data_IF_218680140858
#
_entry.id   IF_218680140858
#
_cell.length_a   1.000
_cell.length_b   1.000
_cell.length_c   1.000
_cell.angle_alpha   90.00
_cell.angle_beta   90.00
_cell.angle_gamma   90.00
#
_symmetry.space_group_name_H-M   'P 1'
#
loop_
_entity.id
_entity.type
_entity.pdbx_description
1 polymer ?
#
# COMPACT_ATOMS: atom_id res chain seq x y z
N UNK A 1 14.53 -18.48 3.14
CA UNK A 1 15.31 -17.74 2.29
C UNK A 1 14.47 -16.57 1.68
N UNK A 2 13.30 -16.40 0.95
CA UNK A 2 12.95 -15.08 0.84
C UNK A 2 12.63 -14.04 1.73
N UNK A 3 12.02 -14.52 2.84
CA UNK A 3 11.80 -13.61 3.74
C UNK A 3 13.40 -12.66 4.17
N UNK A 4 14.74 -13.20 4.37
CA UNK A 4 15.93 -12.59 4.89
C UNK A 4 16.52 -12.33 3.75
N UNK A 5 16.03 -12.39 2.08
CA UNK A 5 15.86 -11.21 1.53
C UNK A 5 15.49 -9.92 1.42
N UNK A 6 14.12 -9.99 2.03
CA UNK A 6 13.38 -8.75 1.51
C UNK A 6 13.76 -7.95 3.37
N UNK A 7 14.08 -8.36 4.11
CA UNK A 7 14.92 -7.87 5.27
C UNK A 7 16.10 -6.96 4.93
N UNK A 8 16.54 -7.64 4.33
CA UNK A 8 18.07 -7.12 3.64
C UNK A 8 18.06 -6.14 2.40
N UNK A 9 17.00 -6.13 1.56
CA UNK A 9 16.48 -5.49 1.02
C UNK A 9 16.39 -3.76 1.92
N UNK A 10 15.27 -4.01 2.75
CA UNK A 10 14.60 -2.89 3.98
C UNK A 10 15.78 -2.34 4.44
N UNK A 11 16.79 -3.43 4.66
CA UNK A 11 17.89 -2.10 5.68
C UNK A 11 18.44 -1.52 4.67
N UNK A 12 19.02 -1.83 3.40
CA UNK A 12 19.74 -1.34 2.43
C UNK A 12 18.29 -0.17 1.98
N UNK A 13 17.46 -0.35 1.93
CA UNK A 13 16.92 0.90 1.86
C UNK A 13 16.54 2.15 2.69
N UNK A 14 16.64 1.52 3.80
CA UNK A 14 16.44 2.22 5.19
C UNK A 14 18.12 3.31 4.94
N UNK A 15 19.27 2.70 4.59
CA UNK A 15 20.52 3.18 4.54
C UNK A 15 20.59 4.21 3.48
N UNK A 16 20.24 4.11 2.32
CA UNK A 16 20.32 4.75 1.43
C UNK A 16 19.57 5.94 1.31
N UNK A 17 18.37 5.51 1.94
CA UNK A 17 17.34 7.08 2.41
C UNK A 17 17.91 7.71 3.66
N UNK A 18 18.47 7.31 4.21
CA UNK A 18 19.78 8.22 5.33
C UNK A 18 18.36 7.78 6.41
N UNK A 19 17.28 6.78 6.45
CA UNK A 19 16.48 6.74 8.08
C UNK A 19 17.28 6.33 9.01
N UNK A 20 17.04 7.40 10.06
CA UNK A 20 17.27 7.30 11.30
C UNK A 20 17.12 6.32 12.29
N UNK A 21 18.12 5.61 13.58
CA UNK A 21 17.73 4.49 13.64
C UNK A 21 16.40 4.85 14.68
N UNK A 22 16.20 6.29 15.41
CA UNK A 22 14.24 6.86 15.58
C UNK A 22 13.64 6.36 14.70
N UNK A 23 13.78 6.86 13.17
CA UNK A 23 12.77 6.60 12.50
C UNK A 23 12.85 5.13 11.74
N UNK A 24 13.54 4.66 12.01
CA UNK A 24 13.30 2.59 11.93
C UNK A 24 12.77 2.07 12.99
N UNK A 25 13.04 2.76 14.28
CA UNK A 25 12.16 2.32 15.71
C UNK A 25 11.07 2.40 15.57
N UNK A 26 10.30 3.28 14.97
CA UNK A 26 9.51 4.19 14.81
C UNK A 26 8.14 2.75 13.58
N UNK A 27 8.86 2.89 12.86
CA UNK A 27 8.84 2.16 11.37
C UNK A 27 8.23 0.68 11.51
N UNK A 28 9.40 0.18 12.45
CA UNK A 28 9.74 -1.10 12.91
C UNK A 28 8.44 -1.46 13.87
N UNK A 29 8.01 -0.38 14.72
CA UNK A 29 6.82 -1.41 15.74
C UNK A 29 5.43 -1.24 14.97
N UNK A 30 5.21 0.24 13.88
CA UNK A 30 3.78 -0.49 13.34
C UNK A 30 4.10 -1.78 12.41
N UNK A 31 5.05 -1.64 11.35
CA UNK A 31 5.59 -3.16 10.87
C UNK A 31 5.68 -4.45 11.75
N UNK A 32 5.98 -4.02 13.27
CA UNK A 32 5.78 -4.83 13.64
C UNK A 32 4.41 -5.90 14.27
N UNK A 33 3.40 -4.81 14.24
CA UNK A 33 2.20 -5.34 14.43
C UNK A 33 1.37 -5.88 13.32
N UNK A 34 1.90 -5.31 12.16
CA UNK A 34 1.30 -5.85 10.96
C UNK A 34 2.13 -7.93 11.21
N UNK A 35 3.39 -7.60 11.21
CA UNK A 35 3.79 -9.19 10.96
C UNK A 35 3.31 -10.14 12.20
N UNK A 36 3.34 -9.60 13.19
CA UNK A 36 2.81 -10.56 14.31
C UNK A 36 1.40 -11.19 13.67
N UNK A 37 0.35 -10.00 13.34
CA UNK A 37 -1.03 -10.78 13.11
C UNK A 37 -1.00 -11.71 11.72
N UNK A 38 0.05 -10.82 10.69
CA UNK A 38 0.03 -11.21 9.30
C UNK A 38 1.58 -11.74 8.02
N UNK A 39 2.21 -12.56 8.57
CA UNK A 39 3.42 -12.09 7.93
C UNK A 39 3.01 -12.10 6.46
N UNK A 40 2.26 -12.25 5.78
CA UNK A 40 2.39 -12.47 3.97
C UNK A 40 1.79 -10.65 3.98
N UNK A 41 1.12 -10.33 4.45
CA UNK A 41 0.98 -8.65 4.70
C UNK A 41 2.16 -8.15 4.98
N UNK A 42 2.56 -8.39 6.26
CA UNK A 42 4.00 -7.43 6.14
C UNK A 42 4.65 -7.67 5.14
N UNK A 43 4.74 -9.06 4.63
CA UNK A 43 6.06 -9.04 3.35
C UNK A 43 5.45 -8.16 2.05
N UNK A 44 3.94 -7.90 2.13
CA UNK A 44 3.53 -6.98 0.78
C UNK A 44 3.74 -5.95 1.44
N UNK A 45 3.66 -5.30 2.79
CA UNK A 45 3.98 -3.54 2.90
C UNK A 45 5.15 -3.37 2.56
N UNK A 46 6.28 -4.17 2.90
CA UNK A 46 7.49 -3.77 2.73
C UNK A 46 7.62 -3.88 1.02
N UNK A 47 7.28 -5.12 0.40
CA UNK A 47 7.48 -4.91 -1.06
C UNK A 47 6.47 -3.48 -1.72
N UNK A 48 5.66 -2.90 -1.05
CA UNK A 48 4.86 -2.08 -1.79
C UNK A 48 5.87 -0.58 -1.03
N UNK A 49 5.92 -0.46 -0.17
CA UNK A 49 6.96 0.55 0.54
C UNK A 49 8.50 0.74 -0.56
N UNK A 50 9.17 -0.85 -0.72
CA UNK A 50 10.30 -0.54 -1.75
C UNK A 50 9.98 -0.40 -3.17
N UNK A 51 8.93 -0.25 -3.76
CA UNK A 51 8.04 -0.16 -5.10
C UNK A 51 8.25 1.39 -5.14
N UNK A 52 7.33 2.04 -4.17
CA UNK A 52 6.78 3.06 -3.81
C UNK A 52 8.36 4.64 -3.96
N UNK A 53 9.12 3.63 -3.02
CA UNK A 53 10.67 4.05 -3.01
C UNK A 53 11.25 4.37 -4.43
N UNK A 54 10.59 3.29 -5.37
CA UNK A 54 11.79 2.83 -6.83
C UNK A 54 10.63 4.34 -7.87
N UNK A 55 9.27 4.25 -7.76
CA UNK A 55 8.24 5.01 -8.61
C UNK A 55 8.84 6.74 -8.40
N UNK A 56 9.31 7.16 -6.33
CA UNK A 56 8.84 8.21 -5.95
C UNK A 56 10.83 8.74 -7.00
N UNK A 57 12.25 8.01 -6.89
CA UNK A 57 13.02 7.81 -7.09
C UNK A 57 12.69 8.34 -9.01
N UNK A 58 12.13 7.15 -9.72
CA UNK A 58 12.23 7.57 -11.11
C UNK A 58 11.35 8.92 -11.46
N UNK A 59 10.00 9.49 -11.06
CA UNK A 59 9.55 10.49 -11.12
C UNK A 59 10.19 11.41 -10.86
N UNK A 60 10.91 11.89 -9.95
CA UNK A 60 11.47 12.77 -9.26
C UNK A 60 10.82 14.09 -9.25
N UNK A 61 8.91 13.72 -9.07
CA UNK A 61 8.35 14.72 -8.36
C UNK A 61 8.09 14.90 -6.82
N UNK A 62 8.18 13.51 -6.38
CA UNK A 62 8.42 13.35 -4.56
C UNK A 62 9.28 12.78 -4.11
N UNK A 63 9.42 13.71 -2.66
CA UNK A 63 11.02 12.57 -1.97
C UNK A 63 10.27 11.20 -1.90
N UNK A 64 11.31 10.44 -2.07
CA UNK A 64 11.65 9.47 -1.96
C UNK A 64 10.63 8.39 -0.27
N UNK A 65 11.11 9.65 0.62
CA UNK A 65 10.28 8.91 2.05
C UNK A 65 9.27 9.09 1.90
N UNK A 66 8.30 9.97 1.07
CA UNK A 66 7.35 10.43 0.79
C UNK A 66 6.13 9.10 0.41
N UNK A 67 6.96 8.24 -0.15
CA UNK A 67 6.57 6.71 -0.75
C UNK A 67 6.64 5.73 -0.02
N UNK A 68 7.88 5.91 0.24
CA UNK A 68 8.80 4.36 1.06
C UNK A 68 7.81 4.61 2.26
N UNK A 69 7.66 5.48 3.18
CA UNK A 69 6.81 5.14 4.85
C UNK A 69 5.55 4.90 4.51
N UNK A 70 4.97 5.74 3.97
CA UNK A 70 3.39 5.44 3.77
C UNK A 70 3.30 3.98 3.14
N UNK A 71 4.06 3.40 2.12
CA UNK A 71 4.16 2.28 1.30
C UNK A 71 4.01 0.99 2.81
N UNK A 72 5.35 1.31 3.61
CA UNK A 72 5.65 0.47 4.70
C UNK A 72 4.10 0.51 5.78
N UNK A 73 3.49 1.71 5.50
CA UNK A 73 2.73 1.93 6.85
C UNK A 73 1.38 1.55 6.21
N UNK A 74 0.54 1.73 4.89
CA UNK A 74 -0.46 1.90 4.38
C UNK A 74 -1.70 0.63 5.21
N UNK A 75 -1.37 -0.46 5.37
CA UNK A 75 -1.66 -1.47 6.40
C UNK A 75 -1.40 -1.66 7.63
N UNK A 76 -1.16 -0.76 8.29
CA UNK A 76 -0.82 -0.47 9.83
C UNK A 76 -2.28 -0.66 10.49
N UNK A 77 -3.38 -0.72 10.05
CA UNK A 77 -4.40 -1.20 10.84
C UNK A 77 -5.28 -2.03 10.72
N UNK A 78 -4.40 -3.03 9.44
CA UNK A 78 -5.49 -4.27 9.03
C UNK A 78 -5.32 -5.56 10.56
N UNK A 79 -4.12 -5.04 11.87
CA UNK A 79 -4.23 -6.14 12.73
C UNK A 79 -5.17 -5.78 13.32
N UNK A 80 -6.26 -4.44 13.58
CA UNK A 80 -7.30 -3.65 14.28
C UNK A 80 -8.53 -4.40 13.44
N UNK A 81 -8.44 -4.76 12.38
CA UNK A 81 -9.98 -5.75 11.54
C UNK A 81 -9.69 -7.23 12.14
N UNK A 82 -10.81 -7.37 12.57
CA UNK A 82 -11.75 -8.57 12.95
C UNK A 82 -10.98 -10.19 12.27
N UNK A 83 -10.59 -10.71 13.05
CA UNK A 83 -9.68 -12.16 12.42
C UNK A 83 -10.72 -12.34 11.47
N UNK A 84 -12.11 -12.78 11.82
CA UNK A 84 -13.00 -13.61 11.13
C UNK A 84 -13.64 -13.27 10.05
N UNK A 85 -13.41 -11.86 9.93
CA UNK A 85 -13.68 -11.18 8.72
C UNK A 85 -12.26 -11.41 7.68
N UNK A 86 -11.31 -11.27 8.40
CA UNK A 86 -10.01 -11.33 7.60
C UNK A 86 -10.06 -12.56 6.92
N UNK A 87 -10.21 -14.05 7.38
CA UNK A 87 -10.26 -15.49 7.34
C UNK A 87 -11.44 -15.79 7.12
N UNK A 88 -12.37 -15.09 6.43
CA UNK A 88 -13.46 -15.79 6.28
C UNK A 88 -13.47 -16.87 4.75
N UNK A 89 -14.13 -17.88 4.78
CA UNK A 89 -14.45 -19.11 4.05
C UNK A 89 -15.32 -18.17 3.22
N UNK A 90 -16.29 -17.78 3.57
CA UNK A 90 -17.39 -16.73 2.96
C UNK A 90 -17.42 -15.74 2.86
N UNK A 91 -16.66 -15.44 2.10
CA UNK A 91 -16.64 -12.97 2.71
C UNK A 91 -17.48 -12.28 2.28
N UNK A 92 -18.50 -12.09 2.76
CA UNK A 92 -19.69 -11.20 2.60
C UNK A 92 -19.22 -9.53 2.82
N UNK A 93 -20.80 -9.35 2.24
CA UNK A 93 -21.23 -7.60 2.19
C UNK A 93 -20.39 -6.95 4.02
N UNK A 94 -20.64 -7.25 4.67
CA UNK A 94 -20.43 -7.43 6.83
C UNK A 94 -18.84 -6.94 6.35
N UNK A 95 -18.26 -8.47 6.06
CA UNK A 95 -16.73 -8.38 5.94
C UNK A 95 -15.97 -7.66 5.33
N UNK A 96 -16.60 -7.16 3.88
CA UNK A 96 -15.82 -6.21 3.31
C UNK A 96 -16.43 -4.67 3.93
N UNK A 97 -17.10 -4.05 4.78
CA UNK A 97 -17.23 -2.95 5.37
C UNK A 97 -16.22 -3.32 6.76
N UNK A 98 -15.72 -3.90 7.40
CA UNK A 98 -15.10 -4.74 8.54
C UNK A 98 -13.51 -4.22 7.69
N UNK A 99 -13.48 -4.43 6.66
CA UNK A 99 -11.96 -4.60 6.10
C UNK A 99 -11.68 -3.11 5.42
N UNK A 100 -12.46 -2.36 5.10
CA UNK A 100 -12.46 -0.99 4.68
C UNK A 100 -12.29 -0.02 6.01
N UNK A 101 -12.66 -0.74 7.20
CA UNK A 101 -11.87 0.12 8.24
C UNK A 101 -10.46 0.33 8.46
N UNK A 102 -10.02 -0.57 8.13
CA UNK A 102 -8.53 -0.33 8.59
C UNK A 102 -7.29 0.53 7.89
N UNK A 103 -7.94 1.69 6.48
CA UNK A 103 -7.99 2.53 6.50
C UNK A 103 -7.72 3.92 7.71
N UNK A 104 -8.95 3.85 8.28
CA UNK A 104 -9.32 4.77 9.34
C UNK A 104 -8.59 4.43 10.37
N UNK A 105 -8.73 2.99 10.67
CA UNK A 105 -7.84 2.62 11.67
C UNK A 105 -5.96 2.90 11.84
N UNK A 106 -5.88 2.48 10.66
CA UNK A 106 -4.60 3.16 10.20
C UNK A 106 -4.00 4.59 10.66
N UNK A 107 -5.02 5.31 9.92
CA UNK A 107 -4.86 7.07 9.97
C UNK A 107 -4.95 7.34 11.56
N UNK A 108 -5.83 6.81 11.87
CA UNK A 108 -5.87 6.60 13.63
C UNK A 108 -4.58 6.48 14.28
N UNK A 109 -3.76 5.73 14.16
CA UNK A 109 -3.09 5.20 14.79
C UNK A 109 -1.31 5.75 13.99
N UNK A 110 -1.83 6.52 13.25
CA UNK A 110 -0.45 7.50 12.86
C UNK A 110 -0.21 8.72 12.77
N UNK A 111 -1.36 9.18 12.91
CA UNK A 111 -1.87 10.67 12.50
C UNK A 111 -1.12 11.79 13.64
N UNK A 112 -0.63 11.58 14.77
CA UNK A 112 0.45 12.35 15.59
C UNK A 112 1.76 11.78 15.61
N UNK A 113 2.08 10.81 14.71
CA UNK A 113 3.64 10.47 14.49
C UNK A 113 3.91 10.16 13.33
N UNK A 114 3.02 9.76 12.63
CA UNK A 114 3.40 9.88 11.07
C UNK A 114 2.42 10.51 10.41
N UNK A 115 2.30 11.93 10.71
CA UNK A 115 1.23 12.73 10.02
C UNK A 115 0.75 12.32 8.40
N UNK A 116 2.11 12.90 7.43
CA UNK A 116 1.70 13.30 6.62
C UNK A 116 1.88 11.41 5.79
N UNK A 117 2.46 10.24 6.69
CA UNK A 117 1.59 8.97 5.68
C UNK A 117 0.48 8.88 6.01
N UNK A 118 0.31 8.88 7.34
CA UNK A 118 -1.31 9.48 7.90
C UNK A 118 -2.02 9.54 6.58
N UNK A 119 -1.98 10.75 6.36
CA UNK A 119 -2.93 11.34 5.44
C UNK A 119 -2.58 10.77 4.26
N UNK A 120 -1.64 10.58 3.50
CA UNK A 120 -1.45 9.99 2.27
C UNK A 120 -1.84 8.30 1.79
N UNK A 121 -2.25 7.16 3.03
CA UNK A 121 -2.50 6.13 3.26
C UNK A 121 -4.45 6.03 3.36
N UNK A 122 -5.07 7.59 3.74
CA UNK A 122 -6.41 7.49 3.40
C UNK A 122 -6.51 7.25 1.80
N UNK A 123 -5.46 7.79 0.68
CA UNK A 123 -6.23 7.50 -0.73
C UNK A 123 -5.89 6.45 -1.26
N UNK A 124 -4.93 5.91 -0.67
CA UNK A 124 -3.96 3.91 -1.53
C UNK A 124 -5.34 3.20 -1.97
N UNK A 125 -6.96 3.24 -1.42
CA UNK A 125 -7.91 2.58 -2.56
C UNK A 125 -9.07 3.69 -2.81
N UNK A 126 -8.55 4.81 -2.74
CA UNK A 126 -9.38 6.05 -3.80
C UNK A 126 -9.62 5.98 -4.61
N UNK A 127 -9.12 5.10 -5.47
CA UNK A 127 -8.82 5.60 -6.93
C UNK A 127 -9.63 4.44 -7.89
N UNK A 128 -9.87 2.99 -6.90
CA UNK A 128 -10.54 2.18 -7.57
C UNK A 128 -11.63 2.12 -7.58
N UNK A 129 -12.18 1.35 -8.42
CA UNK A 129 -13.66 1.54 -8.94
C UNK A 129 -14.61 0.67 -7.87
N UNK A 130 -14.84 0.01 -6.93
CA UNK A 130 -14.93 0.02 -5.03
C UNK A 130 -14.13 1.09 -4.29
N UNK A 131 -14.03 2.33 -4.36
CA UNK A 131 -13.07 2.85 -3.40
C UNK A 131 -13.60 2.89 -1.92
N UNK A 132 -12.94 3.62 -1.50
CA UNK A 132 -12.75 3.26 0.09
C UNK A 132 -11.74 4.71 0.74
N UNK A 133 -11.63 4.87 1.77
CA UNK A 133 -12.83 4.71 2.75
C UNK A 133 -14.32 6.15 1.93
N UNK A 134 -14.96 5.77 2.05
CA UNK A 134 -16.64 6.86 1.33
C UNK A 134 -16.60 8.56 2.13
N UNK A 135 -16.04 8.14 3.23
CA UNK A 135 -15.96 9.66 3.98
C UNK A 135 -14.52 9.74 4.55
N UNK A 136 -13.90 10.74 4.16
CA UNK A 136 -12.26 11.27 5.11
C UNK A 136 -12.56 11.43 6.32
N UNK A 137 -11.64 11.31 7.30
CA UNK A 137 -12.10 11.94 8.99
C UNK A 137 -12.35 13.35 8.60
N UNK A 138 -13.20 13.66 9.10
CA UNK A 138 -13.17 15.26 9.38
C UNK A 138 -11.67 15.94 9.70
N UNK A 139 -10.99 17.07 9.25
CA UNK A 139 -9.86 17.65 9.59
C UNK A 139 -8.75 17.16 9.02
N UNK A 140 -8.56 15.92 8.43
CA UNK A 140 -7.70 15.18 8.01
C UNK A 140 -6.43 15.94 7.25
N UNK A 141 -6.76 17.03 6.81
CA UNK A 141 -6.12 18.13 5.92
C UNK A 141 -5.25 19.36 6.66
N UNK A 142 -5.87 19.83 8.47
CA UNK A 142 -5.67 20.32 9.01
C UNK A 142 -4.54 20.69 8.87
N UNK A 143 -3.78 21.58 8.94
CA UNK A 143 -2.34 22.01 9.05
C UNK A 143 -1.49 21.59 7.76
N UNK A 144 -1.75 21.08 6.83
CA UNK A 144 -1.48 21.28 5.33
C UNK A 144 -2.23 22.53 4.30
N UNK A 145 -1.07 23.01 3.71
CA UNK A 145 -1.40 24.22 2.74
C UNK A 145 -1.95 23.55 1.49
N UNK A 146 -2.29 24.35 0.52
CA UNK A 146 -3.13 23.22 -0.62
C UNK A 146 -1.81 22.70 -1.39
N UNK A 147 -0.93 23.15 -1.63
CA UNK A 147 0.09 22.84 -2.63
C UNK A 147 0.43 21.30 -1.67
N UNK A 148 0.54 21.09 -0.39
CA UNK A 148 0.42 19.95 0.85
C UNK A 148 -0.25 18.70 0.70
N UNK A 149 -1.57 19.14 0.13
CA UNK A 149 -2.76 18.35 0.26
C UNK A 149 -2.87 18.13 -0.93
N UNK A 150 -2.34 19.02 -2.33
CA UNK A 150 -1.89 18.10 -4.06
C UNK A 150 -1.08 17.17 -3.86
N UNK A 151 0.11 17.27 -2.94
CA UNK A 151 0.96 16.63 -2.71
C UNK A 151 0.42 14.90 -2.02
N UNK A 152 -0.60 15.36 -0.88
CA UNK A 152 -0.31 14.12 -0.58
C UNK A 152 -1.80 13.05 -1.04
N UNK A 153 -2.28 13.49 -1.98
CA UNK A 153 -3.65 13.04 -2.96
C UNK A 153 -2.33 12.81 -3.98
N UNK A 154 -1.61 12.97 -4.43
CA UNK A 154 -0.41 12.22 -5.68
C UNK A 154 0.37 11.25 -5.24
N UNK A 155 0.71 11.58 -3.82
CA UNK A 155 1.22 10.11 -3.61
C UNK A 155 0.53 8.94 -3.30
N UNK A 156 -0.87 9.26 -2.97
CA UNK A 156 -1.46 8.21 -2.31
C UNK A 156 -2.15 7.53 -3.66
N UNK A 157 -2.40 8.38 -4.55
CA UNK A 157 -2.57 7.84 -6.34
C UNK A 157 -1.24 7.06 -6.52
N UNK A 158 0.02 7.34 -6.36
CA UNK A 158 0.96 6.34 -6.61
C UNK A 158 1.20 5.07 -5.92
N UNK A 159 0.75 5.02 -4.44
CA UNK A 159 0.83 3.95 -3.67
C UNK A 159 -0.28 3.38 -4.46
N UNK A 160 -1.29 3.53 -4.92
CA UNK A 160 -2.73 3.01 -5.40
C UNK A 160 -1.86 2.07 -6.40
N UNK A 161 -0.91 2.60 -7.16
CA UNK A 161 -0.48 1.88 -8.31
C UNK A 161 0.32 1.04 -7.76
N UNK A 162 1.61 1.59 -6.64
CA UNK A 162 2.32 0.27 -6.06
C UNK A 162 1.41 -0.75 -5.58
N UNK A 163 0.72 -0.50 -4.51
CA UNK A 163 -0.57 -1.28 -3.81
C UNK A 163 -1.18 -2.42 -4.91
N UNK A 164 -1.71 -2.14 -5.37
CA UNK A 164 -2.12 -3.00 -6.62
C UNK A 164 -1.62 -3.70 -7.37
N UNK A 165 -0.30 -3.70 -7.63
CA UNK A 165 0.74 -4.32 -8.61
C UNK A 165 0.91 -5.27 -7.92
N UNK A 166 1.98 -4.97 -6.76
CA UNK A 166 2.40 -6.02 -6.03
C UNK A 166 1.31 -6.87 -5.03
N UNK A 167 0.21 -6.59 -4.79
CA UNK A 167 -1.11 -7.17 -4.53
C UNK A 167 -1.70 -8.44 -5.98
N UNK A 168 -1.49 -7.89 -6.64
CA UNK A 168 -2.28 -8.74 -8.16
C UNK A 168 -0.63 -9.81 -8.49
N UNK A 169 0.59 -9.61 -8.54
CA UNK A 169 2.04 -10.11 -8.46
C UNK A 169 2.24 -10.85 -7.40
N UNK A 170 1.84 -10.84 -6.02
CA UNK A 170 2.25 -12.17 -5.11
C UNK A 170 1.22 -12.36 -4.47
N UNK A 171 -0.30 -12.40 -3.94
CA UNK A 171 -0.85 -12.75 -3.25
C UNK A 171 -1.84 -13.50 -4.12
N UNK A 172 -1.74 -14.97 -4.09
CA UNK A 172 -2.69 -15.65 -4.33
C UNK A 172 -3.94 -15.52 -3.43
N UNK A 173 -5.45 -15.16 -4.25
CA UNK A 173 -6.50 -14.62 -3.60
C UNK A 173 -7.57 -15.59 -3.84
N UNK A 174 -7.37 -16.70 -2.66
CA UNK A 174 -8.55 -17.55 -2.25
C UNK A 174 -9.92 -16.93 -1.76
N UNK A 175 -9.90 -15.53 -1.44
CA UNK A 175 -10.58 -15.08 -1.02
C UNK A 175 -12.10 -14.67 -2.21
N UNK A 176 -11.35 -14.24 -3.34
CA UNK A 176 -12.60 -13.88 -4.34
C UNK A 176 -12.26 -14.45 -5.84
N UNK A 177 -13.81 -15.43 -4.94
CA UNK A 177 -14.00 -16.33 -6.42
C UNK A 177 -15.50 -16.07 -6.88
N UNK A 178 -15.74 -15.30 -7.77
CA UNK A 178 -16.91 -14.77 -8.53
C UNK A 178 -17.29 -16.11 -8.88
N UNK A 179 -18.20 -16.72 -9.01
CA UNK A 179 -19.07 -17.51 -10.24
C UNK A 179 -18.68 -18.97 -9.90
N UNK A 180 -17.79 -19.53 -8.78
CA UNK A 180 -18.02 -21.07 -9.18
C UNK A 180 -16.39 -21.28 -9.77
N UNK A 181 -15.50 -20.93 -10.79
CA UNK A 181 -14.35 -20.61 -11.40
C UNK A 181 -13.23 -20.46 -11.04
N UNK A 182 -12.41 -21.20 -10.53
CA UNK A 182 -10.92 -20.89 -10.77
C UNK A 182 -10.46 -20.19 -9.81
N UNK A 183 -9.56 -20.02 -8.72
CA UNK A 183 -8.74 -19.55 -7.65
C UNK A 183 -7.74 -19.00 -8.62
N UNK A 184 -8.03 -17.17 -8.17
CA UNK A 184 -7.52 -15.92 -8.41
C UNK A 184 -5.87 -16.06 -7.90
N UNK A 185 -5.01 -17.16 -9.08
CA UNK A 185 -3.39 -17.84 -9.09
C UNK A 185 -3.13 -16.04 -9.13
N UNK A 186 -1.95 -16.09 -8.71
CA UNK A 186 -0.76 -14.52 -8.44
C UNK A 186 -0.42 -14.60 -10.25
N UNK A 187 -1.04 -13.36 -10.96
CA UNK A 187 -0.71 -13.12 -12.22
C UNK A 187 1.00 -12.85 -12.60
N UNK A 188 0.81 -13.29 -13.93
CA UNK A 188 2.66 -13.24 -14.45
C UNK A 188 2.53 -11.68 -14.51
N UNK A 189 3.57 -10.77 -14.87
CA UNK A 189 3.81 -9.80 -15.16
C UNK A 189 3.32 -8.64 -16.20
N UNK A 190 2.91 -9.67 -17.26
CA UNK A 190 2.02 -9.32 -18.65
C UNK A 190 1.04 -9.39 -18.37
N UNK A 191 0.54 -10.26 -17.40
CA UNK A 191 -1.32 -10.52 -17.09
C UNK A 191 -1.56 -9.77 -16.15
N UNK A 192 -0.57 -9.13 -15.17
CA UNK A 192 -0.63 -7.60 -14.09
C UNK A 192 -0.61 -6.58 -15.12
N UNK A 193 0.12 -6.86 -16.37
CA UNK A 193 0.09 -5.37 -17.21
C UNK A 193 -0.98 -5.14 -17.32
N UNK A 194 -1.32 -6.10 -18.48
CA UNK A 194 -3.26 -5.44 -18.71
C UNK A 194 -3.99 -5.01 -17.71
N UNK A 195 -3.91 -5.94 -16.85
CA UNK A 195 -5.05 -5.06 -15.51
C UNK A 195 -4.50 -4.01 -15.49
N UNK A 196 -3.20 -3.64 -14.83
CA UNK A 196 -2.90 -2.05 -14.29
C UNK A 196 -3.52 -1.35 -15.25
N UNK A 197 -2.93 -1.63 -16.77
CA UNK A 197 -3.37 -0.22 -17.80
C UNK A 197 -5.03 -0.60 -17.78
N UNK A 198 -5.75 -1.29 -17.46
CA UNK A 198 -7.53 -1.25 -17.67
C UNK A 198 -8.04 -0.74 -16.53
N UNK A 199 -7.63 -0.83 -15.37
CA UNK A 199 -8.03 -0.18 -13.97
C UNK A 199 -7.05 1.33 -13.65
N UNK A 200 -5.93 1.87 -14.69
CA UNK A 200 -5.51 3.05 -14.15
C UNK A 200 -5.45 3.64 -15.62
N UNK A 201 -6.69 3.89 -16.24
CA UNK A 201 -6.93 4.72 -17.76
C UNK A 201 -6.11 6.37 -17.32
N UNK A 202 -6.24 6.87 -16.63
CA UNK A 202 -5.13 8.08 -15.91
C UNK A 202 -3.69 8.32 -16.05
N UNK A 203 -3.66 7.09 -15.39
CA UNK A 203 -1.76 6.45 -15.55
C UNK A 203 -1.25 5.93 -16.84
N UNK A 204 -1.83 5.49 -17.91
CA UNK A 204 -1.11 4.35 -18.83
C UNK A 204 0.45 4.80 -18.82
N UNK A 205 0.56 6.29 -19.05
CA UNK A 205 1.80 6.32 -19.75
C UNK A 205 2.78 6.44 -18.69
N UNK A 206 2.58 6.78 -17.55
CA UNK A 206 3.00 5.84 -16.00
C UNK A 206 3.54 4.65 -16.15
N UNK A 207 2.49 3.77 -16.02
CA UNK A 207 2.20 2.90 -16.05
C UNK A 207 3.20 1.80 -16.96
N UNK A 208 3.56 2.26 -18.26
CA UNK A 208 3.98 1.68 -19.58
C UNK A 208 5.73 2.09 -19.13
N UNK A 209 5.82 3.53 -18.35
CA UNK A 209 7.54 3.37 -18.12
C UNK A 209 7.54 2.50 -17.32
N UNK A 210 7.27 2.49 -16.02
CA UNK A 210 7.35 1.46 -14.61
C UNK A 210 7.84 0.25 -15.12
N UNK A 211 6.99 -0.15 -16.24
CA UNK A 211 7.37 -1.61 -16.92
C UNK A 211 9.02 -1.58 -17.79
N UNK A 212 8.66 -0.52 -18.29
CA UNK A 212 10.12 -0.64 -19.38
C UNK A 212 11.64 0.01 -18.22
N UNK A 213 11.14 0.44 -17.11
CA UNK A 213 12.65 0.60 -16.45
C UNK A 213 12.59 -0.73 -15.33
N UNK A 214 12.00 -1.85 -15.53
CA UNK A 214 11.70 -2.88 -14.49
C UNK A 214 11.34 -2.59 -12.85
N UNK A 215 10.64 -1.77 -12.54
CA UNK A 215 10.33 -1.27 -11.30
C UNK A 215 9.01 -2.03 -11.42
N UNK A 216 8.02 -2.79 -12.70
CA UNK A 216 7.20 -3.42 -12.57
C UNK A 216 8.25 -4.65 -13.53
N UNK A 217 8.04 -5.78 -12.81
CA UNK A 217 8.80 -7.79 -13.12
C UNK A 217 7.59 -8.50 -12.63
#
# INVERSE_FOLDING_TARGET
MKENSLIITLEQAYDELEISGQQRGSIGTYLGLIYNKDVPTWEHSVRVGLIGKKIAQYTHIVEPKALFYPGLLHDSGKPLVDSASLNAENFDEDDMKELERHVLYGYKLLKDIHPFSAAVLLFHHYFQENKYPKHLPANWDNGYTEGEKALIKYCGRLLSIADTYDAMTTRTNNKFVEDGTERVKKLTPEEAREKMFATNKDQTFLIEQLYKEEIFK
#
